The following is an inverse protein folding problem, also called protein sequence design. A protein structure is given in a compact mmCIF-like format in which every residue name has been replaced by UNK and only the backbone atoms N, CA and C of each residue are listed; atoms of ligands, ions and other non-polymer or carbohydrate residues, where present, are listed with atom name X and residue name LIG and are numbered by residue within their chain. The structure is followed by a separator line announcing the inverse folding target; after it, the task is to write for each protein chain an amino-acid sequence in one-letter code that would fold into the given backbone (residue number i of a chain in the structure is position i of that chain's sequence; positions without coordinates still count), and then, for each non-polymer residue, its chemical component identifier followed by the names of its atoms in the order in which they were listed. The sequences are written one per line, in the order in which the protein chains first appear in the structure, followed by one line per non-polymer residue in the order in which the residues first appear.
data_IF_883890332287
#
_entry.id   IF_883890332287
#
_cell.length_a   1.000
_cell.length_b   1.000
_cell.length_c   1.000
_cell.angle_alpha   90.00
_cell.angle_beta   90.00
_cell.angle_gamma   90.00
#
_symmetry.space_group_name_H-M   'P 1'
#
loop_
_entity.id
_entity.type
_entity.pdbx_description
1 polymer ?
#
# COMPACT_ATOMS: atom_id res chain seq x y z
N UNK A 1 -3.19 29.10 4.34
CA UNK A 1 -2.82 27.77 4.06
C UNK A 1 -3.81 26.95 4.43
N UNK A 2 -4.95 26.07 3.98
CA UNK A 2 -5.59 25.27 4.54
C UNK A 2 -5.28 24.42 5.63
N UNK A 3 -6.15 23.54 6.39
CA UNK A 3 -6.00 22.83 7.22
C UNK A 3 -5.13 21.48 6.52
N UNK A 4 -5.32 20.93 5.33
CA UNK A 4 -5.01 19.84 4.46
C UNK A 4 -3.68 20.30 3.80
N UNK A 5 -3.64 21.60 3.49
CA UNK A 5 -1.92 21.85 3.22
C UNK A 5 -0.99 22.16 4.38
N UNK A 6 -1.34 22.21 5.52
CA UNK A 6 -0.19 22.14 6.65
C UNK A 6 -0.45 20.94 7.04
N UNK A 7 -1.33 20.03 6.84
CA UNK A 7 -1.31 18.57 7.38
C UNK A 7 -0.30 17.74 6.42
N UNK A 8 -0.61 18.58 4.93
CA UNK A 8 0.38 17.23 3.81
C UNK A 8 2.10 18.03 4.54
N UNK A 9 2.29 19.45 4.31
CA UNK A 9 3.54 20.18 4.85
C UNK A 9 4.39 19.29 6.28
N UNK A 10 3.77 19.26 6.84
CA UNK A 10 3.96 18.90 8.29
C UNK A 10 4.08 17.21 8.17
N UNK A 11 3.20 16.36 7.72
CA UNK A 11 3.61 14.80 7.57
C UNK A 11 4.96 14.84 6.70
N UNK A 12 4.88 15.53 5.53
CA UNK A 12 6.42 15.50 4.65
C UNK A 12 7.57 15.69 5.47
N UNK A 13 7.43 17.05 6.43
CA UNK A 13 8.36 17.44 7.27
C UNK A 13 8.71 16.42 8.53
N UNK A 14 7.55 15.75 8.89
CA UNK A 14 7.74 14.70 9.69
C UNK A 14 9.07 13.48 9.03
N UNK A 15 8.29 12.71 8.16
CA UNK A 15 8.82 11.85 7.07
C UNK A 15 10.39 12.17 6.93
N UNK A 16 10.50 13.55 6.13
CA UNK A 16 12.09 14.07 6.17
C UNK A 16 12.75 14.09 7.48
N UNK A 17 12.15 14.36 8.40
CA UNK A 17 12.83 14.61 9.24
C UNK A 17 13.49 12.86 10.13
N UNK A 18 12.25 12.02 9.95
CA UNK A 18 12.56 10.36 10.49
C UNK A 18 13.73 9.87 9.26
N UNK A 19 13.62 10.01 8.08
CA UNK A 19 14.51 9.80 7.26
C UNK A 19 15.83 10.40 7.84
N UNK A 20 16.50 11.50 8.11
CA UNK A 20 17.29 12.35 8.26
C UNK A 20 17.65 11.84 9.85
N UNK A 21 17.13 11.39 10.42
CA UNK A 21 18.14 10.89 11.94
C UNK A 21 17.72 8.96 11.92
N UNK A 22 17.63 8.36 10.77
CA UNK A 22 17.90 6.97 10.10
C UNK A 22 19.11 7.31 9.59
N UNK A 23 19.32 8.15 8.88
CA UNK A 23 20.61 8.52 7.83
C UNK A 23 21.59 8.59 8.88
N UNK A 24 21.59 9.20 9.63
CA UNK A 24 22.59 9.11 10.63
C UNK A 24 23.70 8.49 11.34
N UNK A 25 22.55 7.53 11.28
CA UNK A 25 23.33 5.89 11.55
C UNK A 25 23.32 4.72 10.61
N UNK A 26 23.43 5.35 9.37
CA UNK A 26 24.36 4.52 7.57
C UNK A 26 25.96 4.74 8.28
N UNK A 27 26.20 3.55 8.32
CA UNK A 27 28.22 3.69 8.41
C UNK A 27 28.48 3.33 7.51
N UNK A 28 28.07 1.49 7.08
CA UNK A 28 28.20 0.45 6.30
C UNK A 28 27.06 0.42 5.00
N UNK A 29 27.68 -0.02 3.87
CA UNK A 29 26.90 -0.19 2.90
C UNK A 29 25.59 -1.17 2.87
N UNK A 30 25.94 -2.10 3.78
CA UNK A 30 25.12 -3.02 4.21
C UNK A 30 23.94 -2.49 5.51
N UNK A 31 24.35 -1.22 6.10
CA UNK A 31 23.21 -0.62 6.42
C UNK A 31 22.20 0.01 5.87
N UNK A 32 22.99 0.92 4.42
CA UNK A 32 22.21 1.35 3.24
C UNK A 32 21.31 0.62 2.58
N UNK A 33 21.76 -0.91 1.83
CA UNK A 33 21.50 -1.48 1.59
C UNK A 33 20.21 -2.53 1.96
N UNK A 34 20.35 -3.15 3.35
CA UNK A 34 19.98 -4.24 4.05
C UNK A 34 19.91 -3.85 5.52
N UNK A 35 19.79 -2.66 5.97
CA UNK A 35 19.70 -2.10 7.58
C UNK A 35 20.16 -2.65 8.34
N UNK A 36 21.76 -3.33 8.20
CA UNK A 36 22.22 -3.98 8.55
C UNK A 36 21.70 -5.42 9.40
N UNK A 37 20.96 -5.59 8.41
CA UNK A 37 20.49 -7.07 9.14
C UNK A 37 19.76 -6.85 10.24
N UNK A 38 19.42 -6.42 10.96
CA UNK A 38 19.12 -6.53 12.44
C UNK A 38 17.54 -5.96 12.44
N UNK A 39 16.73 -5.55 11.60
CA UNK A 39 15.34 -5.35 12.01
C UNK A 39 14.32 -6.62 12.72
N UNK A 40 13.69 -6.12 13.52
CA UNK A 40 12.82 -6.64 14.00
C UNK A 40 11.59 -6.68 13.90
N UNK A 41 10.41 -8.04 14.04
CA UNK A 41 9.40 -8.53 13.42
C UNK A 41 8.41 -7.03 12.90
N UNK A 42 8.63 -5.93 14.10
CA UNK A 42 7.62 -4.84 13.81
C UNK A 42 7.99 -3.93 12.58
N UNK A 43 9.18 -4.03 12.57
CA UNK A 43 9.26 -2.96 11.50
C UNK A 43 9.17 -3.82 9.99
N UNK A 44 10.09 -4.86 10.05
CA UNK A 44 9.65 -5.98 9.14
C UNK A 44 8.00 -5.90 8.05
N UNK A 45 7.39 -6.38 9.99
CA UNK A 45 5.86 -6.41 9.36
C UNK A 45 5.22 -4.97 8.79
N UNK A 46 5.50 -4.05 9.61
CA UNK A 46 5.42 -2.66 8.99
C UNK A 46 5.41 -2.37 7.59
N UNK A 47 6.76 -2.45 7.61
CA UNK A 47 7.43 -2.27 5.87
C UNK A 47 6.44 -3.14 4.93
N UNK A 48 6.59 -4.38 5.26
CA UNK A 48 5.93 -5.44 4.52
C UNK A 48 4.42 -4.84 4.16
N UNK A 49 3.90 -4.27 5.04
CA UNK A 49 1.75 -3.84 4.93
C UNK A 49 1.95 -2.41 4.54
N UNK A 50 3.09 -1.48 4.88
CA UNK A 50 3.42 -0.34 4.02
C UNK A 50 3.73 0.00 2.69
N UNK A 51 4.24 -1.06 2.34
CA UNK A 51 4.91 -1.11 0.80
C UNK A 51 3.64 -1.53 0.14
N UNK A 52 3.04 -2.55 0.55
CA UNK A 52 1.73 -3.48 -0.59
C UNK A 52 0.71 -1.67 -0.42
N UNK A 53 0.45 -1.55 0.48
CA UNK A 53 -0.50 -0.61 0.72
C UNK A 53 -0.20 0.59 -0.03
N UNK A 54 -0.65 0.81 -0.82
CA UNK A 54 -0.19 2.30 -2.14
C UNK A 54 -1.79 2.96 -2.51
N UNK A 55 -1.71 4.28 -3.12
CA UNK A 55 -2.27 4.88 -3.35
C UNK A 55 -3.81 4.46 -3.78
N UNK A 56 -3.26 2.97 -4.87
CA UNK A 56 -4.29 2.30 -5.45
C UNK A 56 -5.25 1.47 -4.29
N UNK A 57 -4.60 0.82 -3.02
CA UNK A 57 -5.59 0.32 -1.86
C UNK A 57 -6.90 1.52 -1.57
N UNK A 58 -6.82 3.19 -1.72
CA UNK A 58 -7.26 3.83 -0.91
C UNK A 58 -8.18 4.46 -1.96
N UNK A 59 -7.78 5.02 -3.54
CA UNK A 59 -8.83 5.19 -4.37
C UNK A 59 -9.36 3.92 -5.05
N UNK A 60 -8.07 3.27 -5.77
CA UNK A 60 -8.81 2.41 -6.92
C UNK A 60 -9.80 1.55 -5.96
N UNK A 61 -9.13 0.42 -5.07
CA UNK A 61 -10.48 -0.42 -4.59
C UNK A 61 -11.09 0.03 -3.89
N UNK A 62 -11.02 0.76 -3.15
CA UNK A 62 -12.02 1.53 -2.32
C UNK A 62 -13.26 1.90 -3.23
N UNK A 63 -12.42 2.69 -4.21
CA UNK A 63 -13.74 3.03 -5.36
C UNK A 63 -14.30 2.08 -6.36
N UNK A 64 -13.96 0.89 -6.11
CA UNK A 64 -14.79 -0.39 -6.48
C UNK A 64 -15.60 -1.14 -5.65
N UNK A 65 -15.34 -0.55 -4.26
CA UNK A 65 -16.07 -1.25 -3.03
C UNK A 65 -17.19 -0.11 -3.45
N UNK A 66 -17.20 1.20 -3.50
CA UNK A 66 -17.94 2.02 -3.57
C UNK A 66 -18.90 1.64 -4.15
N UNK A 67 -18.70 1.61 -5.99
CA UNK A 67 -19.38 1.13 -6.85
C UNK A 67 -20.19 -0.13 -6.61
N UNK A 68 -19.97 -0.89 -5.62
CA UNK A 68 -20.57 -2.27 -5.30
C UNK A 68 -19.89 -3.52 -5.51
N UNK A 69 -18.66 -3.51 -5.31
CA UNK A 69 -17.89 -4.91 -5.73
C UNK A 69 -17.07 -4.95 -4.16
N UNK A 70 -17.46 -4.73 -3.15
CA UNK A 70 -16.76 -4.71 -2.34
C UNK A 70 -16.12 -5.91 -1.40
N UNK A 71 -17.63 -6.73 -1.97
CA UNK A 71 -16.73 -8.69 -1.24
C UNK A 71 -16.03 -9.77 -2.35
N UNK A 72 -16.30 -8.44 -3.59
CA UNK A 72 -14.85 -8.91 -4.29
C UNK A 72 -13.66 -8.68 -4.13
N UNK A 73 -13.15 -7.63 -4.25
CA UNK A 73 -11.72 -7.17 -3.45
C UNK A 73 -11.13 -7.55 -2.33
N UNK A 74 -12.62 -8.17 -1.38
CA UNK A 74 -12.28 -8.90 0.07
C UNK A 74 -12.11 -10.54 -0.68
N UNK A 75 -12.19 -10.97 -1.61
CA UNK A 75 -11.87 -12.61 -2.08
C UNK A 75 -10.67 -12.21 -2.63
N UNK A 76 -10.08 -10.97 -3.14
CA UNK A 76 -8.70 -11.09 -4.06
C UNK A 76 -7.71 -10.82 -3.04
N UNK A 77 -8.30 -10.09 -2.14
CA UNK A 77 -7.42 -9.82 -1.14
C UNK A 77 -7.10 -10.46 -0.08
N UNK A 78 -8.05 -11.55 -0.13
CA UNK A 78 -7.62 -13.32 0.76
C UNK A 78 -6.50 -13.97 -0.06
N UNK A 79 -6.70 -14.22 -1.64
CA UNK A 79 -5.97 -14.67 -2.49
C UNK A 79 -4.45 -14.30 -2.52
N UNK A 80 -4.02 -12.80 -2.47
CA UNK A 80 -3.38 -12.13 -2.90
C UNK A 80 -2.24 -12.27 -1.54
N UNK A 81 -2.89 -11.83 -0.10
CA UNK A 81 -2.41 -11.79 1.25
C UNK A 81 -2.03 -13.76 1.43
N UNK A 82 -2.05 -14.45 1.15
CA UNK A 82 -1.43 -15.95 1.08
C UNK A 82 -0.06 -15.72 0.44
N UNK A 83 0.14 -14.89 -0.42
CA UNK A 83 1.27 -14.61 -0.97
C UNK A 83 2.86 -14.31 0.03
N UNK A 84 2.14 -13.81 0.80
CA UNK A 84 3.06 -13.16 2.27
C UNK A 84 3.60 -14.85 3.04
N UNK A 85 2.96 -15.55 2.98
CA UNK A 85 3.01 -16.88 3.49
C UNK A 85 3.78 -17.67 2.48
N UNK A 86 3.29 -17.96 1.24
CA UNK A 86 4.31 -18.80 0.19
C UNK A 86 5.78 -17.72 -0.23
N UNK A 87 5.45 -16.73 -0.06
CA UNK A 87 6.73 -15.69 -0.04
C UNK A 87 7.79 -15.36 0.97
N UNK A 88 7.34 -15.93 2.17
CA UNK A 88 8.01 -16.35 3.34
C UNK A 88 8.90 -17.18 3.71
N UNK A 89 7.86 -18.32 3.31
CA UNK A 89 8.40 -19.62 3.59
C UNK A 89 9.26 -20.21 2.30
N UNK A 90 8.87 -20.00 1.16
CA UNK A 90 9.80 -20.30 -0.19
C UNK A 90 10.60 -19.90 -0.89
N UNK A 91 10.85 -18.55 -0.62
CA UNK A 91 11.72 -17.37 -1.19
C UNK A 91 12.83 -16.40 0.00
N UNK A 92 11.38 -15.93 1.10
CA UNK A 92 12.22 -15.04 1.96
C UNK A 92 13.08 -15.56 3.22
N UNK A 93 13.20 -16.68 3.21
CA UNK A 93 14.26 -17.65 4.07
C UNK A 93 15.50 -17.83 3.61
N UNK A 94 15.05 -18.39 2.22
CA UNK A 94 16.54 -18.33 1.72
C UNK A 94 17.29 -17.03 1.40
N UNK A 95 16.66 -16.33 0.70
CA UNK A 95 17.37 -14.59 0.98
C UNK A 95 17.55 -14.32 1.91
N UNK A 96 17.37 -14.49 3.20
CA UNK A 96 17.80 -13.86 3.91
C UNK A 96 19.26 -14.96 4.86
N UNK A 97 19.42 -15.97 4.61
CA UNK A 97 20.32 -16.90 4.65
C UNK A 97 20.65 -16.66 3.79
N UNK A 98 20.97 -16.44 2.50
CA UNK A 98 21.85 -15.85 1.11
C UNK A 98 22.85 -15.00 1.57
N UNK A 99 22.26 -14.05 2.76
CA UNK A 99 23.34 -12.64 2.76
C UNK A 99 24.23 -11.89 1.51
N UNK A 100 22.86 -11.93 0.73
CA UNK A 100 22.97 -10.82 -0.41
C UNK A 100 22.59 -10.06 0.03
N UNK A 101 23.06 -8.69 -0.93
CA UNK A 101 22.64 -7.34 -0.65
C UNK A 101 21.17 -6.71 -1.61
N UNK A 102 21.08 -7.42 -2.50
CA UNK A 102 20.31 -7.34 -3.34
C UNK A 102 19.69 -8.26 -3.92
N UNK A 103 18.30 -8.34 -4.62
CA UNK A 103 17.78 -9.87 -4.85
C UNK A 103 18.51 -10.03 -6.35
N UNK A 104 19.03 -9.14 -7.00
CA UNK A 104 19.62 -9.65 -8.15
C UNK A 104 21.10 -10.68 -8.11
N UNK A 105 21.55 -9.93 -7.12
CA UNK A 105 22.74 -9.93 -6.27
C UNK A 105 22.87 -11.87 -5.70
N UNK A 106 21.70 -12.22 -5.44
CA UNK A 106 20.99 -13.20 -4.72
C UNK A 106 20.63 -14.23 -6.15
N UNK A 107 20.64 -13.78 -7.01
CA UNK A 107 20.69 -14.66 -8.45
C UNK A 107 21.54 -15.18 -9.44
N UNK A 108 22.60 -14.22 -9.02
CA UNK A 108 24.08 -14.25 -9.17
C UNK A 108 24.40 -15.26 -8.31
N UNK A 109 24.46 -14.76 -7.02
CA UNK A 109 25.65 -16.01 -6.39
C UNK A 109 24.92 -17.49 -6.22
N UNK A 110 23.33 -17.51 -6.95
CA UNK A 110 22.20 -19.17 -6.56
C UNK A 110 22.77 -19.94 -8.58
N UNK A 111 23.11 -18.84 -9.22
CA UNK A 111 23.20 -19.19 -10.32
C UNK A 111 24.68 -19.64 -11.16
N UNK A 112 25.00 -18.61 -10.03
CA UNK A 112 26.63 -18.38 -10.77
C UNK A 112 27.00 -17.80 -12.07
N UNK A 113 26.29 -16.72 -12.53
CA UNK A 113 26.09 -15.77 -13.92
C UNK A 113 25.88 -14.55 -13.33
N UNK A 114 26.41 -13.61 -14.14
CA UNK A 114 26.49 -12.30 -14.11
C UNK A 114 25.11 -11.83 -15.13
N UNK A 115 25.28 -12.60 -15.68
CA UNK A 115 24.09 -12.63 -16.94
C UNK A 115 22.75 -12.11 -16.70
N UNK A 116 22.36 -13.58 -15.55
CA UNK A 116 21.10 -13.51 -15.06
C UNK A 116 20.84 -12.23 -13.55
N UNK A 117 22.18 -11.96 -13.24
CA UNK A 117 21.90 -10.76 -12.59
C UNK A 117 21.60 -10.10 -13.10
N UNK A 118 21.92 -9.52 -14.44
CA UNK A 118 21.80 -8.26 -15.01
C UNK A 118 20.17 -8.17 -15.83
N UNK A 119 19.98 -9.41 -16.20
CA UNK A 119 18.58 -9.17 -16.16
C UNK A 119 17.24 -9.17 -15.36
N UNK A 120 17.83 -9.51 -14.19
CA UNK A 120 16.94 -9.51 -12.65
C UNK A 120 16.69 -8.12 -12.73
N UNK A 121 18.47 -7.28 -12.74
CA UNK A 121 18.20 -6.30 -12.18
C UNK A 121 17.31 -5.30 -13.31
N UNK A 122 17.56 -5.36 -14.34
CA UNK A 122 16.72 -5.24 -15.94
C UNK A 122 15.39 -4.73 -15.89
N UNK A 123 14.99 -6.30 -15.19
CA UNK A 123 13.43 -6.37 -14.96
C UNK A 123 12.64 -5.71 -13.52
N UNK A 124 14.09 -5.71 -12.73
CA UNK A 124 13.57 -4.29 -11.27
C UNK A 124 13.50 -2.95 -12.13
N UNK A 125 14.31 -2.69 -12.42
CA UNK A 125 14.44 -0.95 -12.72
C UNK A 125 12.93 -1.02 -14.20
N UNK A 126 12.72 -1.78 -15.13
CA UNK A 126 11.73 -1.33 -15.87
C UNK A 126 10.03 -1.73 -15.28
N UNK A 127 10.07 -2.77 -14.79
CA UNK A 127 8.89 -3.01 -13.89
C UNK A 127 8.64 -2.22 -12.78
N UNK A 128 9.74 -1.73 -11.94
CA UNK A 128 9.20 -0.63 -10.72
C UNK A 128 9.34 0.99 -10.88
N UNK A 129 9.83 1.17 -12.19
CA UNK A 129 9.91 2.16 -12.60
C UNK A 129 8.35 2.53 -13.24
N UNK A 130 7.67 2.12 -13.88
CA UNK A 130 6.78 2.04 -14.50
C UNK A 130 5.45 2.14 -12.87
N UNK A 131 5.44 1.19 -12.19
CA UNK A 131 4.98 0.82 -11.02
C UNK A 131 5.05 2.63 -9.84
N UNK A 132 6.33 2.66 -10.01
CA UNK A 132 6.41 4.13 -9.85
C UNK A 132 5.98 5.44 -10.10
N UNK A 133 5.63 5.22 -11.14
CA UNK A 133 5.17 6.56 -11.86
C UNK A 133 3.60 6.19 -11.78
N UNK A 134 2.97 5.04 -11.81
CA UNK A 134 1.70 5.27 -11.13
C UNK A 134 1.07 5.57 -9.95
N UNK A 135 2.06 5.72 -8.86
CA UNK A 135 1.68 5.57 -7.92
C UNK A 135 2.13 7.15 -7.64
N UNK A 136 3.27 7.58 -7.51
CA UNK A 136 3.63 9.38 -7.76
C UNK A 136 2.44 10.01 -8.54
N UNK A 137 1.56 9.36 -9.73
CA UNK A 137 0.44 10.15 -10.39
C UNK A 137 -0.63 10.24 -9.63
N UNK A 138 -1.48 8.99 -8.77
CA UNK A 138 -2.20 8.74 -7.93
C UNK A 138 -1.74 9.86 -6.67
N UNK A 139 -0.73 10.02 -5.78
CA UNK A 139 -0.17 10.59 -5.18
C UNK A 139 -0.24 12.38 -5.54
N UNK A 140 -0.06 12.54 -6.63
CA UNK A 140 -0.31 14.12 -7.17
C UNK A 140 -1.77 14.60 -7.62
N UNK A 141 -2.50 13.44 -7.70
CA UNK A 141 -3.96 14.00 -8.07
C UNK A 141 -5.02 13.83 -6.78
N UNK A 142 -4.40 13.64 -5.48
CA UNK A 142 -4.77 13.51 -3.94
C UNK A 142 -4.35 15.39 -3.93
N UNK A 143 -3.15 15.46 -4.13
CA UNK A 143 -2.72 16.62 -3.87
C UNK A 143 -3.50 17.76 -4.46
N UNK A 144 -3.90 17.52 -6.02
CA UNK A 144 -4.35 18.73 -6.71
C UNK A 144 -5.60 18.96 -6.60
N UNK A 145 -6.79 17.65 -5.84
CA UNK A 145 -8.06 17.86 -5.22
C UNK A 145 -8.05 18.79 -3.85
N UNK A 146 -7.16 18.01 -3.46
CA UNK A 146 -6.96 18.56 -2.06
C UNK A 146 -6.63 20.13 -1.83
N UNK A 147 -5.36 20.67 -2.36
CA UNK A 147 -4.83 21.74 -2.34
C UNK A 147 -5.15 22.78 -3.73
N UNK A 148 -5.42 22.51 -4.65
CA UNK A 148 -5.38 23.30 -5.40
C UNK A 148 -4.34 23.33 -6.26
N UNK A 149 -3.36 22.70 -5.89
CA UNK A 149 -2.10 22.63 -6.85
C UNK A 149 -2.15 22.30 -8.04
N UNK A 150 -1.39 22.67 -9.23
CA UNK A 150 -1.67 22.38 -10.22
C UNK A 150 -0.79 20.75 -10.31
N UNK A 151 -1.17 19.96 -11.64
CA UNK A 151 -0.56 18.81 -11.44
C UNK A 151 1.23 18.64 -11.32
N UNK A 152 1.26 19.52 -12.71
CA UNK A 152 2.87 19.21 -12.35
C UNK A 152 3.48 19.48 -10.80
N UNK A 153 3.04 20.91 -10.43
CA UNK A 153 3.80 20.80 -8.62
C UNK A 153 3.41 20.02 -7.92
N UNK A 154 1.81 19.48 -8.23
CA UNK A 154 1.98 18.16 -6.96
C UNK A 154 2.97 17.20 -7.67
N UNK A 155 3.03 16.70 -8.40
CA UNK A 155 3.73 15.73 -9.01
C UNK A 155 5.51 15.74 -8.43
N UNK A 156 6.16 16.93 -8.99
CA UNK A 156 7.35 17.54 -8.19
C UNK A 156 7.74 17.55 -6.74
N UNK A 157 6.51 18.44 -6.14
CA UNK A 157 6.57 18.01 -5.06
C UNK A 157 6.43 16.71 -3.87
N UNK A 158 5.72 15.83 -4.55
CA UNK A 158 5.72 14.15 -4.38
C UNK A 158 7.12 13.44 -4.65
N UNK A 159 7.27 13.99 -5.90
CA UNK A 159 8.95 13.10 -6.53
C UNK A 159 10.08 13.51 -5.62
N UNK A 160 10.29 15.06 -5.71
CA UNK A 160 11.14 15.60 -4.11
C UNK A 160 10.92 14.95 -3.23
N UNK A 161 10.03 14.61 -2.42
CA UNK A 161 9.86 14.30 -1.01
C UNK A 161 10.29 13.09 -1.04
N UNK A 162 9.78 12.21 -1.66
CA UNK A 162 10.43 10.63 -1.39
C UNK A 162 11.63 10.52 -1.83
N UNK A 163 12.14 11.35 -2.97
CA UNK A 163 13.69 11.52 -3.52
C UNK A 163 14.63 11.62 -2.45
N UNK A 164 14.08 12.79 -1.47
CA UNK A 164 14.92 13.30 -0.76
C UNK A 164 15.37 12.56 1.02
N UNK A 165 14.26 12.01 1.03
CA UNK A 165 14.61 10.64 2.38
C UNK A 165 14.97 9.51 1.97
N UNK A 166 14.83 9.02 0.80
CA UNK A 166 15.22 7.79 0.31
C UNK A 166 16.56 8.01 0.23
N UNK A 167 17.49 8.82 -0.71
CA UNK A 167 18.52 9.00 -1.22
C UNK A 167 19.64 9.13 0.32
N UNK A 168 19.13 9.39 1.40
CA UNK A 168 20.19 9.80 2.55
C UNK A 168 19.74 8.63 3.86
N UNK A 169 19.09 8.36 3.67
CA UNK A 169 18.48 7.03 4.76
C UNK A 169 18.88 5.60 4.29
N UNK A 170 18.73 5.38 2.63
CA UNK A 170 18.48 3.89 2.48
C UNK A 170 17.51 2.91 2.80
N UNK A 171 18.05 1.83 2.59
CA UNK A 171 16.72 0.55 3.82
C UNK A 171 16.48 1.35 5.06
N UNK A 172 17.55 1.69 5.64
CA UNK A 172 17.98 2.08 6.87
C UNK A 172 16.05 3.09 7.64
N UNK A 173 16.54 3.78 7.01
CA UNK A 173 15.40 5.08 6.95
C UNK A 173 13.85 4.07 6.41
N UNK A 174 13.95 3.89 5.05
CA UNK A 174 12.55 3.22 4.69
C UNK A 174 12.02 2.73 5.37
N UNK A 175 12.45 1.36 5.96
CA UNK A 175 12.02 0.88 7.03
C UNK A 175 11.28 1.30 8.57
N UNK A 176 12.16 1.84 8.81
CA UNK A 176 11.52 3.08 9.71
C UNK A 176 9.95 3.60 9.60
N UNK A 177 10.40 4.66 8.41
CA UNK A 177 9.26 5.55 7.93
C UNK A 177 8.17 4.98 7.44
N UNK A 178 8.37 3.90 6.56
CA UNK A 178 7.13 3.03 6.37
C UNK A 178 6.55 2.23 7.95
N UNK A 179 7.34 2.19 8.85
CA UNK A 179 6.63 1.48 9.75
C UNK A 179 5.78 2.41 10.34
N UNK A 180 5.75 3.88 10.23
CA UNK A 180 5.63 4.87 10.84
C UNK A 180 4.25 4.86 10.28
N UNK A 181 4.04 5.16 9.14
CA UNK A 181 2.93 5.58 8.16
C UNK A 181 2.53 3.97 8.32
N UNK A 182 2.77 3.25 8.28
CA UNK A 182 1.85 2.13 8.80
C UNK A 182 1.10 2.46 9.67
N UNK A 183 1.25 2.76 10.75
CA UNK A 183 0.73 3.05 11.85
C UNK A 183 -0.33 4.30 11.84
N UNK A 184 -0.03 5.53 10.59
CA UNK A 184 -0.42 6.47 10.70
C UNK A 184 -1.95 5.70 9.81
N UNK A 185 -1.69 4.97 8.86
CA UNK A 185 -2.94 4.92 8.30
C UNK A 185 -3.69 4.02 8.72
N UNK A 186 -3.02 3.12 9.15
CA UNK A 186 -3.86 2.04 9.74
C UNK A 186 -4.89 2.49 10.52
N UNK A 187 -4.51 2.99 11.89
CA UNK A 187 -5.09 4.49 12.97
C UNK A 187 -6.04 4.84 12.45
N UNK A 188 -5.76 5.61 11.38
CA UNK A 188 -6.60 6.84 10.99
C UNK A 188 -8.16 6.27 9.78
N UNK A 189 -7.49 5.24 9.28
CA UNK A 189 -8.73 4.07 8.65
C UNK A 189 -9.64 3.82 9.43
N UNK A 190 -9.33 3.24 10.64
CA UNK A 190 -10.15 2.45 11.72
C UNK A 190 -10.80 3.27 12.27
N UNK A 191 -10.21 4.60 12.60
CA UNK A 191 -11.18 5.77 12.94
C UNK A 191 -12.26 6.32 11.87
N UNK A 192 -12.11 6.96 10.83
CA UNK A 192 -12.78 6.68 9.32
C UNK A 192 -13.97 5.94 9.56
N UNK A 193 -13.78 4.42 9.79
CA UNK A 193 -14.02 3.68 9.64
C UNK A 193 -15.47 4.12 10.49
N UNK A 194 -15.27 3.95 12.18
CA UNK A 194 -16.10 4.47 12.79
C UNK A 194 -17.12 5.59 12.75
N UNK A 195 -16.31 6.68 12.39
CA UNK A 195 -17.26 8.05 11.53
C UNK A 195 -18.31 7.94 10.52
N UNK A 196 -17.83 6.79 9.91
CA UNK A 196 -18.87 6.12 8.63
C UNK A 196 -20.15 5.81 9.07
N UNK A 197 -19.41 4.29 9.69
CA UNK A 197 -20.62 3.79 10.11
C UNK A 197 -21.82 4.42 11.27
N UNK A 198 -21.20 5.19 12.22
CA UNK A 198 -21.75 6.28 12.92
C UNK A 198 -23.12 7.05 12.51
N UNK A 199 -22.43 7.52 11.00
CA UNK A 199 -22.99 8.45 10.25
C UNK A 199 -24.19 7.42 9.79
N UNK A 200 -23.76 5.91 9.23
CA UNK A 200 -25.17 5.56 8.34
C UNK A 200 -25.98 4.50 9.88
N UNK A 201 -25.78 5.10 10.83
CA UNK A 201 -27.16 4.58 12.37
C UNK A 201 -26.08 3.16 12.59
N UNK A 202 -25.35 2.79 12.54
CA UNK A 202 -24.40 1.96 13.21
C UNK A 202 -24.60 0.74 13.07
N UNK A 203 -23.60 -0.05 12.91
CA UNK A 203 -22.94 -1.58 12.37
C UNK A 203 -23.81 -2.26 11.93
N UNK A 204 -24.92 -2.66 12.67
CA UNK A 204 -26.18 -3.38 12.40
C UNK A 204 -26.91 -3.01 11.50
N UNK A 205 -27.27 -1.64 11.54
CA UNK A 205 -27.91 -0.78 10.30
C UNK A 205 -27.61 -0.35 9.31
N UNK A 206 -26.61 -0.45 9.22
CA UNK A 206 -25.38 0.12 7.78
C UNK A 206 -25.66 -1.02 7.12
N UNK A 207 -25.45 -2.58 7.46
CA UNK A 207 -25.49 -3.75 7.06
C UNK A 207 -26.97 -4.12 6.88
N UNK A 208 -27.73 -4.01 7.26
CA UNK A 208 -29.58 -4.18 6.73
C UNK A 208 -29.69 -3.32 5.39
N UNK A 209 -29.16 -1.74 5.64
CA UNK A 209 -29.77 -1.02 4.95
C UNK A 209 -29.00 -1.68 2.93
N UNK A 210 -27.12 -1.74 4.01
CA UNK A 210 -26.46 -2.24 2.39
C UNK A 210 -27.35 -3.78 1.59
N UNK A 211 -27.88 -4.42 2.68
CA UNK A 211 -28.32 -5.52 2.01
C UNK A 211 -29.33 -5.18 1.04
N UNK A 212 -30.25 -4.35 1.43
CA UNK A 212 -31.78 -4.20 0.88
C UNK A 212 -31.25 -2.80 -0.33
N UNK A 213 -29.95 -2.55 -0.43
CA UNK A 213 -29.87 -1.26 -1.14
C UNK A 213 -30.26 -0.92 -2.98
N UNK A 214 -31.16 -0.61 -3.18
CA UNK A 214 -32.10 -0.43 -4.28
C UNK A 214 -30.93 0.24 -5.57
N UNK A 215 -30.48 1.27 -4.87
CA UNK A 215 -29.64 1.99 -6.15
C UNK A 215 -28.18 0.88 -6.86
N UNK A 216 -27.81 0.10 -6.07
CA UNK A 216 -26.51 -0.80 -6.51
C UNK A 216 -26.73 -2.08 -5.93
N UNK A 217 -28.33 -3.38 -6.02
CA UNK A 217 -28.33 -4.13 -5.71
C UNK A 217 -27.27 -5.06 -5.95
N UNK A 218 -26.90 -5.92 -4.77
CA UNK A 218 -25.94 -7.38 -4.26
C UNK A 218 -24.57 -5.99 -4.33
N UNK A 219 -24.56 -4.87 -3.41
CA UNK A 219 -23.27 -4.28 -3.10
C UNK A 219 -22.52 -5.06 -2.19
N UNK A 220 -23.35 -5.74 -0.89
CA UNK A 220 -22.61 -6.36 -0.39
C UNK A 220 -22.57 -8.04 -0.45
N UNK A 221 -23.28 -8.63 -1.73
CA UNK A 221 -23.37 -10.00 -2.01
C UNK A 221 -21.75 -10.60 -2.44
N UNK A 222 -21.72 -11.89 -2.31
CA UNK A 222 -20.33 -12.07 -2.30
C UNK A 222 -19.72 -11.63 -3.90
N UNK A 223 -20.96 -11.97 -4.82
CA UNK A 223 -20.70 -11.35 -6.12
C UNK A 223 -20.60 -10.19 -6.33
N UNK A 224 -20.70 -9.44 -5.61
CA UNK A 224 -21.09 -7.77 -5.65
C UNK A 224 -22.19 -7.61 -6.84
N UNK A 225 -22.33 -6.00 -6.88
CA UNK A 225 -22.81 -5.80 -8.29
C UNK A 225 -22.75 -6.23 -9.51
N UNK A 226 -23.65 -6.59 -10.24
CA UNK A 226 -23.87 -7.68 -11.73
C UNK A 226 -24.80 -7.27 -12.48
N UNK A 227 -24.57 -7.28 -13.42
CA UNK A 227 -25.84 -6.69 -14.52
C UNK A 227 -25.00 -6.19 -15.78
N UNK A 228 -25.74 -5.98 -16.78
CA UNK A 228 -25.23 -5.19 -17.99
C UNK A 228 -24.39 -4.07 -18.07
N UNK A 229 -25.14 -3.12 -17.12
CA UNK A 229 -23.97 -2.11 -17.02
C UNK A 229 -23.03 -1.95 -16.21
N UNK A 230 -22.07 -2.69 -15.62
CA UNK A 230 -21.20 -2.87 -14.70
C UNK A 230 -20.17 -3.98 -15.44
N UNK A 231 -18.89 -4.09 -14.55
CA UNK A 231 -18.21 -4.45 -14.88
C UNK A 231 -18.68 -6.36 -15.70
N UNK A 232 -19.04 -6.58 -14.56
CA UNK A 232 -20.12 -8.55 -14.91
C UNK A 232 -21.02 -8.79 -14.91
N UNK A 233 -21.40 -9.25 -16.24
CA UNK A 233 -22.54 -9.40 -16.26
C UNK A 233 -23.21 -10.94 -15.66
N UNK A 234 -22.27 -11.80 -14.81
CA UNK A 234 -23.02 -13.04 -14.07
C UNK A 234 -21.63 -12.78 -12.96
N UNK A 235 -22.60 -14.09 -11.69
CA UNK A 235 -21.55 -14.15 -10.49
C UNK A 235 -20.30 -14.78 -10.96
N UNK A 236 -20.41 -15.61 -11.76
CA UNK A 236 -18.93 -16.65 -11.63
C UNK A 236 -18.09 -15.87 -12.83
N UNK A 237 -18.34 -15.08 -13.66
CA UNK A 237 -17.72 -14.06 -14.47
C UNK A 237 -16.29 -13.24 -13.14
N UNK A 238 -17.63 -12.75 -12.06
CA UNK A 238 -17.07 -11.88 -11.09
C UNK A 238 -15.58 -12.58 -10.44
N UNK A 239 -16.68 -13.93 -9.80
CA UNK A 239 -16.00 -14.52 -8.90
C UNK A 239 -13.98 -15.01 -9.56
N UNK A 240 -14.52 -15.60 -10.92
CA UNK A 240 -13.15 -15.79 -11.78
C UNK A 240 -12.06 -14.98 -11.89
N UNK A 241 -12.73 -13.72 -12.05
CA UNK A 241 -11.80 -12.54 -12.02
C UNK A 241 -11.49 -12.20 -11.09
N UNK A 242 -12.11 -12.00 -9.67
CA UNK A 242 -11.94 -11.75 -8.51
C UNK A 242 -10.13 -12.84 -7.85
N UNK A 243 -10.31 -14.02 -8.58
CA UNK A 243 -10.07 -15.14 -7.99
C UNK A 243 -8.46 -15.48 -9.11
N UNK A 244 -8.56 -15.10 -10.21
CA UNK A 244 -7.85 -15.03 -11.41
C UNK A 244 -6.55 -13.92 -10.36
N UNK A 245 -7.24 -12.45 -10.52
CA UNK A 245 -6.37 -11.19 -10.39
C UNK A 245 -5.78 -11.33 -8.53
N UNK A 246 -6.37 -11.93 -7.50
CA UNK A 246 -6.37 -12.23 -6.26
C UNK A 246 -4.90 -13.40 -6.46
N UNK A 247 -4.88 -14.24 -7.26
CA UNK A 247 -3.44 -15.35 -7.12
C UNK A 247 -2.56 -14.90 -7.77
N UNK A 248 -2.69 -14.04 -9.25
CA UNK A 248 -2.09 -13.24 -9.59
C UNK A 248 -0.86 -12.50 -9.19
N UNK A 249 -2.13 -11.75 -8.05
CA UNK A 249 -1.23 -10.74 -7.07
C UNK A 249 -0.90 -11.30 -5.55
N UNK A 250 -1.14 -12.61 -5.44
CA UNK A 250 -0.60 -13.59 -4.58
C UNK A 250 0.85 -13.92 -5.01
N UNK A 251 0.72 -13.95 -6.84
CA UNK A 251 2.07 -14.39 -6.68
C UNK A 251 3.27 -13.63 -6.56
N UNK A 252 2.69 -12.15 -7.41
CA UNK A 252 3.14 -11.14 -6.96
C UNK A 252 3.54 -10.59 -5.79
N UNK A 253 3.10 -10.92 -4.54
CA UNK A 253 3.61 -10.26 -2.74
C UNK A 253 5.11 -11.33 -3.15
N UNK A 254 4.55 -12.88 -3.50
CA UNK A 254 5.29 -13.98 -3.44
C UNK A 254 7.24 -13.75 -3.63
N UNK A 255 7.03 -13.30 -4.58
CA UNK A 255 8.40 -13.18 -5.60
C UNK A 255 9.00 -11.68 -5.42
N UNK A 256 7.90 -10.69 -6.02
CA UNK A 256 8.19 -9.30 -6.71
C UNK A 256 9.26 -8.87 -5.23
N UNK A 257 10.33 -8.13 -6.36
CA UNK A 257 11.47 -7.09 -5.25
C UNK A 257 11.09 -6.43 -4.11
N UNK A 258 10.20 -5.81 -4.23
CA UNK A 258 9.64 -4.73 -2.83
C UNK A 258 9.02 -5.44 -2.02
N UNK A 259 8.70 -6.71 -2.11
CA UNK A 259 8.26 -7.12 -0.71
C UNK A 259 9.39 -8.04 -0.63
N UNK A 260 10.37 -9.05 -0.92
CA UNK A 260 11.05 -10.02 -0.69
C UNK A 260 12.68 -9.26 -0.41
N UNK A 261 12.75 -8.07 -0.91
CA UNK A 261 13.76 -7.33 -0.27
C UNK A 261 13.97 -7.17 1.40
N UNK A 262 12.49 -7.16 1.64
CA UNK A 262 12.34 -7.06 3.12
C UNK A 262 12.80 -7.65 3.90
N UNK A 263 13.01 -9.11 3.53
CA UNK A 263 13.16 -10.44 4.65
C UNK A 263 14.91 -10.43 4.30
N UNK A 264 15.41 -9.49 3.19
CA UNK A 264 17.08 -9.99 3.43
C UNK A 264 17.30 -8.94 4.87
N UNK A 265 16.32 -7.91 5.07
CA UNK A 265 16.68 -6.79 6.35
C UNK A 265 16.49 -7.65 7.49
N UNK A 266 15.75 -8.67 7.78
CA UNK A 266 15.60 -9.37 8.59
C UNK A 266 16.53 -9.74 9.58
N UNK A 267 16.51 -9.81 11.18
CA UNK A 267 17.17 -9.88 12.10
C UNK A 267 17.48 -11.83 12.12
N UNK A 268 16.33 -12.39 11.76
CA UNK A 268 16.58 -13.86 11.60
C UNK A 268 15.32 -14.46 10.74
N UNK A 269 15.35 -15.72 10.60
CA UNK A 269 14.38 -16.40 9.38
C UNK A 269 12.88 -16.57 10.19
N UNK A 270 13.16 -16.43 11.64
CA UNK A 270 11.87 -16.32 12.36
C UNK A 270 11.37 -15.10 12.12
N UNK A 271 12.42 -13.60 12.48
CA UNK A 271 11.46 -12.68 12.18
C UNK A 271 10.86 -12.95 10.91
N UNK A 272 11.11 -13.13 9.97
CA UNK A 272 10.40 -13.15 8.21
C UNK A 272 9.72 -14.37 8.51
N UNK A 273 9.11 -15.27 9.02
CA UNK A 273 7.99 -15.61 9.17
C UNK A 273 6.99 -15.47 10.13
N UNK A 274 7.42 -14.50 10.63
CA UNK A 274 6.46 -13.74 11.98
C UNK A 274 6.00 -12.66 11.64
N UNK A 275 6.74 -12.17 10.87
CA UNK A 275 6.29 -11.19 10.43
C UNK A 275 5.53 -11.10 8.92
N UNK A 276 5.82 -12.19 7.94
CA UNK A 276 4.63 -12.41 7.52
C UNK A 276 3.49 -12.87 7.27
N UNK A 277 3.20 -13.71 8.66
CA UNK A 277 1.76 -13.85 9.17
C UNK A 277 1.45 -12.36 9.56
N UNK A 278 1.70 -11.87 10.33
CA UNK A 278 1.19 -10.72 10.67
C UNK A 278 1.51 -9.66 9.92
N UNK A 279 1.80 -9.03 8.65
CA UNK A 279 1.74 -8.47 7.60
C UNK A 279 0.04 -9.26 7.09
N UNK A 280 -0.04 -10.93 6.68
CA UNK A 280 -1.45 -11.47 6.10
C UNK A 280 -2.39 -10.74 6.80
N UNK A 281 -2.59 -11.01 8.62
CA UNK A 281 -3.89 -10.74 9.47
C UNK A 281 -3.12 -8.72 9.36
N UNK A 282 -2.51 -8.22 9.43
CA UNK A 282 -2.54 -6.36 8.95
C UNK A 282 -3.65 -6.59 7.80
N UNK A 283 -2.67 -6.91 6.60
CA UNK A 283 -3.59 -6.88 5.53
C UNK A 283 -5.03 -7.38 5.42
N UNK A 284 -5.42 -7.99 5.68
CA UNK A 284 -6.86 -9.11 5.68
C UNK A 284 -7.90 -8.01 6.94
N UNK A 285 -7.37 -7.60 7.56
CA UNK A 285 -8.29 -6.72 8.71
C UNK A 285 -8.43 -5.18 8.06
N UNK A 286 -7.08 -4.39 7.20
CA UNK A 286 -6.82 -3.01 7.12
C UNK A 286 -8.05 -3.12 5.46
N UNK A 287 -7.78 -4.04 4.88
CA UNK A 287 -8.86 -4.74 3.30
C UNK A 287 -10.18 -4.09 3.74
N UNK A 288 -10.79 -4.87 5.08
CA UNK A 288 -11.87 -5.48 5.70
C UNK A 288 -12.51 -4.15 5.82
N UNK A 289 -11.64 -3.10 7.06
CA UNK A 289 -12.08 -2.11 7.11
C UNK A 289 -12.52 -1.32 6.28
N UNK A 290 -11.40 -1.40 5.19
CA UNK A 290 -11.20 -0.08 4.37
C UNK A 290 -12.46 -0.55 3.06
N UNK A 291 -12.52 -1.50 2.53
CA UNK A 291 -14.14 -2.16 1.74
C UNK A 291 -15.13 -1.47 2.42
N UNK A 292 -15.64 -1.97 3.46
CA UNK A 292 -16.52 -1.69 4.02
C UNK A 292 -16.96 -0.18 4.51
N UNK A 293 -16.02 0.48 5.11
CA UNK A 293 -16.17 1.83 5.16
C UNK A 293 -16.50 2.79 3.85
N UNK A 294 -15.86 1.99 2.81
CA UNK A 294 -16.46 2.86 1.29
C UNK A 294 -17.73 2.10 0.60
N UNK A 295 -18.43 0.93 0.54
CA UNK A 295 -19.36 0.68 0.19
C UNK A 295 -20.45 1.35 1.63
N UNK A 296 -19.91 1.31 2.90
CA UNK A 296 -21.39 2.06 3.64
C UNK A 296 -21.43 3.88 3.51
N UNK A 297 -20.50 4.03 2.57
CA UNK A 297 -20.35 5.62 1.76
C UNK A 297 -21.76 6.07 1.35
N UNK A 298 -22.21 4.95 0.40
CA UNK A 298 -23.77 5.06 0.19
C UNK A 298 -24.74 5.23 0.23
N UNK A 299 -24.79 5.10 1.60
CA UNK A 299 -25.93 5.42 2.45
C UNK A 299 -25.91 7.19 2.81
N UNK A 300 -24.79 7.30 2.75
CA UNK A 300 -24.06 8.96 2.99
C UNK A 300 -24.77 10.01 1.79
N UNK A 301 -23.88 9.04 0.77
CA UNK A 301 -23.98 9.51 -0.57
C UNK A 301 -23.40 8.78 -1.56
N UNK A 302 -24.31 8.84 -2.37
CA UNK A 302 -24.65 7.62 -3.49
C UNK A 302 -24.02 8.35 -4.66
N UNK A 303 -23.95 9.51 -4.91
CA UNK A 303 -23.65 10.33 -6.30
C UNK A 303 -21.99 10.77 -6.32
N UNK A 304 -20.97 10.05 -5.48
CA UNK A 304 -19.14 10.24 -5.90
C UNK A 304 -18.97 10.16 -6.71
N UNK A 305 -18.26 10.80 -7.43
CA UNK A 305 -17.99 10.81 -8.77
C UNK A 305 -16.70 11.57 -9.04
N UNK A 306 -15.63 10.98 -9.69
CA UNK A 306 -15.08 9.35 -9.75
C UNK A 306 -15.31 8.77 -8.41
N UNK A 307 -15.33 7.10 -8.19
CA UNK A 307 -15.57 6.56 -7.46
C UNK A 307 -14.11 6.34 -6.74
N UNK A 308 -13.36 7.05 -7.20
CA UNK A 308 -11.64 6.91 -6.70
C UNK A 308 -11.86 8.07 -5.80
N UNK A 309 -12.40 9.18 -5.77
CA UNK A 309 -12.86 10.28 -4.58
C UNK A 309 -13.33 9.81 -3.94
N UNK A 310 -13.98 8.56 -3.59
CA UNK A 310 -14.13 8.34 -2.35
C UNK A 310 -13.76 8.55 -0.92
N UNK A 311 -12.22 8.05 -0.83
CA UNK A 311 -11.49 8.67 0.13
C UNK A 311 -11.61 9.81 0.26
N UNK A 312 -11.33 10.85 -0.18
CA UNK A 312 -10.98 12.28 -0.36
C UNK A 312 -12.40 13.12 -0.23
N UNK A 313 -13.40 12.69 -0.69
CA UNK A 313 -14.82 13.35 -0.23
C UNK A 313 -15.01 12.90 1.40
N UNK A 314 -15.08 11.73 2.18
CA UNK A 314 -15.21 11.31 3.04
C UNK A 314 -13.74 12.62 3.85
N UNK A 315 -12.65 12.72 3.75
CA UNK A 315 -11.89 13.31 4.36
C UNK A 315 -12.14 15.13 4.17
N UNK A 316 -12.94 15.40 3.42
CA UNK A 316 -13.30 16.51 2.90
C UNK A 316 -14.73 16.93 3.87
N UNK A 317 -15.90 16.20 3.73
CA UNK A 317 -17.47 16.32 4.19
C UNK A 317 -17.72 15.54 5.36
N UNK A 318 -17.13 14.33 5.80
CA UNK A 318 -17.71 13.62 6.55
C UNK A 318 -16.83 13.80 7.72
N UNK A 319 -15.54 14.10 7.87
CA UNK A 319 -14.91 14.43 8.80
C UNK A 319 -14.38 15.21 9.69
N UNK A 320 -14.06 15.52 10.95
CA UNK A 320 -13.92 16.91 11.40
C UNK A 320 -12.48 16.97 10.58
N UNK A 321 -12.31 17.98 10.20
CA UNK A 321 -11.55 19.36 9.44
C UNK A 321 -9.86 18.55 9.85
N UNK A 322 -9.73 18.18 10.89
CA UNK A 322 -8.37 17.31 11.62
C UNK A 322 -8.09 16.35 11.46
N UNK A 323 -9.09 15.04 11.28
CA UNK A 323 -9.47 14.05 11.08
C UNK A 323 -9.31 13.92 9.47
N UNK A 324 -10.06 14.68 8.83
CA UNK A 324 -9.93 14.32 7.64
C UNK A 324 -8.25 14.58 6.87
N UNK A 325 -7.80 16.13 7.23
CA UNK A 325 -5.99 16.36 6.90
C UNK A 325 -5.63 14.84 7.59
N UNK A 326 -5.60 14.06 8.40
CA UNK A 326 -4.71 13.22 8.92
C UNK A 326 -5.20 12.13 7.96
N UNK A 327 -6.45 11.86 7.37
CA UNK A 327 -6.63 10.84 6.68
C UNK A 327 -6.18 10.67 5.47
N UNK A 328 -6.00 12.40 4.96
CA UNK A 328 -5.27 12.65 3.32
C UNK A 328 -3.68 12.67 3.69
N UNK A 329 -3.34 12.86 4.83
CA UNK A 329 -1.75 12.57 5.28
C UNK A 329 -1.71 10.80 4.97
N UNK A 330 -2.37 9.83 5.76
CA UNK A 330 -2.60 8.43 5.74
C UNK A 330 -2.46 7.97 4.46
N UNK A 331 -3.50 8.36 3.47
CA UNK A 331 -3.41 7.86 2.19
C UNK A 331 -2.16 8.70 1.22
N UNK A 332 -1.78 9.27 1.17
CA UNK A 332 -0.01 9.73 1.09
C UNK A 332 0.70 9.12 1.43
N UNK A 333 0.65 8.93 2.77
CA UNK A 333 1.78 7.61 3.37
C UNK A 333 1.72 6.90 3.34
N UNK A 334 0.82 6.03 2.76
CA UNK A 334 0.79 4.65 2.08
C UNK A 334 1.29 4.66 0.51
N UNK A 335 1.06 5.77 -0.38
CA UNK A 335 1.66 6.29 -1.36
C UNK A 335 3.25 6.13 -1.50
N UNK A 336 3.57 6.80 -0.77
CA UNK A 336 5.02 7.56 -0.13
C UNK A 336 5.85 6.51 0.53
N UNK A 337 5.82 5.69 1.38
CA UNK A 337 5.88 4.37 1.46
C UNK A 337 6.74 3.29 0.24
N UNK A 338 5.36 2.99 -0.53
CA UNK A 338 5.60 2.41 -1.82
C UNK A 338 6.16 2.85 -2.55
N UNK A 339 6.53 4.25 -2.99
CA UNK A 339 7.60 5.24 -3.67
C UNK A 339 9.00 4.73 -3.30
N UNK A 340 9.04 5.38 -2.44
CA UNK A 340 10.45 5.11 -1.73
C UNK A 340 10.83 3.51 -2.07
N UNK A 341 10.26 2.84 -1.76
CA UNK A 341 10.75 1.61 -1.64
C UNK A 341 10.95 1.43 -3.56
N UNK A 342 10.29 1.96 -4.43
CA UNK A 342 10.26 1.43 -5.26
C UNK A 342 11.68 1.61 -6.27
N UNK A 343 11.99 3.35 -5.71
CA UNK A 343 13.09 4.27 -5.71
C UNK A 343 14.29 3.38 -5.37
N UNK A 344 14.45 2.86 -4.35
CA UNK A 344 15.28 2.56 -3.29
C UNK A 344 15.76 1.19 -4.19
N UNK A 345 15.26 0.40 -4.71
CA UNK A 345 15.27 -1.08 -5.06
C UNK A 345 16.22 -0.64 -7.01
N UNK A 346 14.96 0.25 -7.22
CA UNK A 346 15.87 0.58 -8.88
C UNK A 346 16.83 1.00 -8.68
N UNK A 347 17.52 2.07 -7.44
CA UNK A 347 19.10 2.60 -7.48
C UNK A 347 19.56 1.44 -6.95
N UNK A 348 19.38 0.45 -6.26
CA UNK A 348 20.06 -0.58 -5.88
C UNK A 348 20.21 -1.48 -6.70
N UNK A 349 19.51 -1.65 -7.50
CA UNK A 349 19.76 -2.94 -9.07
C UNK A 349 20.61 -1.87 -10.03
N UNK A 350 20.24 -0.85 -9.98
CA UNK A 350 21.55 0.15 -10.74
C UNK A 350 23.11 0.00 -10.66
N UNK A 351 23.41 0.15 -9.26
CA UNK A 351 24.39 0.34 -9.01
C UNK A 351 24.97 -1.08 -8.31
N UNK A 352 24.73 -2.27 -8.62
CA UNK A 352 25.27 -3.90 -7.97
C UNK A 352 24.94 -4.27 -8.97
#
# INVERSE_FOLDING_TARGET
MNSFQLGIVASLACYLAIGWYAGKRVRYLEDFFVAGRNAPTILILGTLVASFMSTNAFMGEAGMSYQGHAPLVIIMTCFNCLGYIVGAVFFGRYLRRSQALTVPAFFRARFNSRRIQMFAGISIVVGLSAYLLAVTWGMALIITEVTGFSEVAAILLVWVSYTLFTLYSGSRGVILTDTVMFLLFSGIIVITCFFIVDAAGGWFSAIESLAVYEAKPGIIAWHGRIGPDVYWQTEWEALIWASILGVAWGIVVAVSPWQTSRYLMARSEHVVLRSACGALIAMLLLYLVTNFAAATVNLINPDITPAESTMIWIAMNLLPTVLGAILICGVLAAGLSSASTFLSLVGFSVSH
#
